data_IF_452738722287
#
_entry.id   IF_452738722287
#
_cell.length_a   1.000
_cell.length_b   1.000
_cell.length_c   1.000
_cell.angle_alpha   90.00
_cell.angle_beta   90.00
_cell.angle_gamma   90.00
#
_symmetry.space_group_name_H-M   'P 1'
#
loop_
_entity.id
_entity.type
_entity.pdbx_description
1 polymer ?
#
# COMPACT_ATOMS: atom_id res chain seq x y z
N UNK A 1 -5.38 12.22 -13.64
CA UNK A 1 -4.01 11.77 -12.77
C UNK A 1 -4.06 10.55 -12.60
N UNK A 2 -2.65 9.66 -12.97
CA UNK A 2 -3.05 7.92 -12.34
C UNK A 2 -2.36 8.53 -11.21
N UNK A 3 -2.96 7.14 -10.47
CA UNK A 3 -2.72 6.60 -9.15
C UNK A 3 -0.39 6.75 -8.67
N UNK A 4 0.26 6.29 -10.10
CA UNK A 4 1.59 6.56 -9.94
C UNK A 4 2.04 8.23 -10.18
N UNK A 5 1.25 8.74 -10.68
CA UNK A 5 1.75 10.33 -11.28
C UNK A 5 1.44 11.22 -9.71
N UNK A 6 0.38 10.68 -8.92
CA UNK A 6 -0.10 11.48 -7.48
C UNK A 6 1.01 10.88 -6.53
N UNK A 7 1.32 9.69 -6.67
CA UNK A 7 2.37 9.46 -5.69
C UNK A 7 3.69 10.22 -6.11
N UNK A 8 4.00 9.75 -7.04
CA UNK A 8 5.50 10.55 -7.25
C UNK A 8 5.31 12.05 -7.09
N UNK A 9 4.29 12.76 -7.78
CA UNK A 9 3.87 13.93 -7.12
C UNK A 9 3.95 14.60 -5.88
N UNK A 10 3.43 13.19 -4.85
CA UNK A 10 3.46 13.82 -3.61
C UNK A 10 4.40 13.59 -3.01
N UNK A 11 5.26 12.44 -3.40
CA UNK A 11 6.70 12.20 -2.69
C UNK A 11 7.77 13.03 -2.73
N UNK A 12 7.75 13.83 -4.17
CA UNK A 12 8.14 14.99 -4.50
C UNK A 12 7.78 16.24 -3.42
N UNK A 13 6.66 16.31 -2.85
CA UNK A 13 6.55 17.26 -2.43
C UNK A 13 7.19 17.17 -1.07
N UNK A 14 6.59 15.94 -0.26
CA UNK A 14 7.01 15.48 1.42
C UNK A 14 8.59 14.75 1.00
N UNK A 15 9.50 14.78 0.10
CA UNK A 15 10.85 14.47 0.55
C UNK A 15 11.10 13.12 0.43
N UNK A 16 10.26 12.42 0.29
CA UNK A 16 10.54 10.71 0.47
C UNK A 16 9.13 9.64 -0.32
N UNK A 17 9.24 8.70 -1.03
CA UNK A 17 8.80 7.80 -1.62
C UNK A 17 8.18 7.06 -0.32
N UNK A 18 7.81 7.78 1.27
CA UNK A 18 7.68 6.77 2.09
C UNK A 18 5.99 6.79 2.04
N UNK A 19 6.13 5.29 2.12
CA UNK A 19 4.20 4.54 1.94
C UNK A 19 3.74 4.02 3.56
N UNK A 20 2.77 4.57 4.16
CA UNK A 20 2.10 4.23 5.56
C UNK A 20 1.72 2.99 5.15
N UNK A 21 2.15 1.76 5.42
CA UNK A 21 0.84 0.52 5.94
C UNK A 21 0.28 0.62 7.27
N UNK A 22 -0.79 1.05 7.10
CA UNK A 22 -2.02 1.07 7.96
C UNK A 22 -2.74 -0.54 8.59
N UNK A 23 -1.90 -0.90 9.42
CA UNK A 23 -1.81 -2.17 9.86
C UNK A 23 -2.66 -1.96 11.34
N UNK A 24 -3.54 -1.84 11.60
CA UNK A 24 -4.07 -1.64 12.99
C UNK A 24 -3.94 -3.29 13.78
N UNK A 25 -3.36 -3.26 15.22
CA UNK A 25 -3.54 -4.41 15.69
C UNK A 25 -4.03 -4.17 16.91
N UNK A 26 -5.24 -5.53 17.32
CA UNK A 26 -5.82 -5.44 18.33
C UNK A 26 -4.78 -4.81 19.44
N UNK A 27 -4.47 -5.87 19.82
CA UNK A 27 -3.28 -4.31 21.47
C UNK A 27 -2.82 -3.39 21.19
N UNK A 28 -2.48 -2.87 19.86
CA UNK A 28 -1.75 -1.19 19.76
C UNK A 28 -3.47 -0.53 19.61
N UNK A 29 -4.17 -0.49 19.22
CA UNK A 29 -5.77 0.10 19.42
C UNK A 29 -6.51 -0.16 20.94
N UNK A 30 -5.94 -1.19 21.54
CA UNK A 30 -6.28 -1.39 22.75
C UNK A 30 -5.56 -0.31 23.62
N UNK A 31 -4.64 -0.82 23.81
CA UNK A 31 -3.57 0.26 24.41
C UNK A 31 -3.64 1.69 24.09
N UNK A 32 -3.56 2.27 23.07
CA UNK A 32 -3.75 3.57 22.42
C UNK A 32 -5.62 4.06 23.49
N UNK A 33 -6.41 3.30 23.18
CA UNK A 33 -7.88 3.68 24.10
C UNK A 33 -7.56 4.25 25.54
N UNK A 34 -6.71 3.45 26.15
CA UNK A 34 -6.56 3.78 27.57
C UNK A 34 -5.11 5.18 27.54
N UNK A 35 -5.01 5.63 26.72
CA UNK A 35 -4.39 6.70 26.42
C UNK A 35 -5.09 8.61 26.64
N UNK A 36 -4.35 9.28 27.81
CA UNK A 36 -4.89 11.07 27.38
C UNK A 36 -5.12 11.47 26.02
N UNK A 37 -4.58 10.74 25.13
CA UNK A 37 -4.61 11.21 23.65
C UNK A 37 -6.01 10.58 23.52
N UNK A 38 -6.09 9.62 23.54
CA UNK A 38 -7.61 8.89 22.90
C UNK A 38 -8.69 9.83 23.91
N UNK A 39 -9.41 10.13 24.72
CA UNK A 39 -9.97 11.23 25.37
C UNK A 39 -9.92 12.30 24.43
N UNK A 40 -9.01 12.64 24.45
CA UNK A 40 -8.98 14.12 23.42
C UNK A 40 -9.31 13.81 22.18
N UNK A 41 -9.01 12.76 21.70
CA UNK A 41 -9.44 13.04 20.23
C UNK A 41 -11.17 12.12 20.02
N UNK A 42 -11.17 11.98 21.32
CA UNK A 42 -13.04 10.99 21.59
C UNK A 42 -13.60 12.48 21.46
N UNK A 43 -13.40 13.62 22.44
CA UNK A 43 -14.06 14.86 22.45
C UNK A 43 -14.14 15.66 21.34
N UNK A 44 -12.54 15.11 20.78
CA UNK A 44 -12.51 16.24 19.53
C UNK A 44 -13.24 15.80 18.34
N UNK A 45 -13.43 14.41 18.17
CA UNK A 45 -14.08 14.14 16.92
C UNK A 45 -15.87 13.26 17.51
N UNK A 46 -15.98 13.05 18.58
CA UNK A 46 -17.46 11.95 18.51
C UNK A 46 -18.12 13.33 19.83
N UNK A 47 -17.60 13.76 20.72
CA UNK A 47 -18.13 14.47 21.88
C UNK A 47 -18.84 16.46 21.30
N UNK A 48 -17.75 16.82 20.62
CA UNK A 48 -17.80 18.13 20.38
C UNK A 48 -17.83 18.39 18.73
N UNK A 49 -17.88 17.79 17.99
CA UNK A 49 -18.38 17.86 16.78
C UNK A 49 -19.30 17.25 16.55
N UNK A 50 -20.14 18.46 15.33
CA UNK A 50 -21.18 18.01 14.19
C UNK A 50 -20.91 17.11 13.31
N UNK A 51 -20.18 15.93 13.42
CA UNK A 51 -19.22 15.47 12.37
C UNK A 51 -20.01 14.04 12.34
N UNK A 52 -21.31 14.47 11.19
CA UNK A 52 -21.82 13.04 10.26
C UNK A 52 -20.79 12.36 10.13
N UNK A 53 -20.69 11.11 10.73
CA UNK A 53 -20.01 10.09 10.35
C UNK A 53 -18.91 9.21 11.41
N UNK A 54 -19.89 9.10 12.73
CA UNK A 54 -19.52 8.13 13.77
C UNK A 54 -20.98 7.24 13.89
N UNK A 55 -20.74 6.31 13.77
CA UNK A 55 -22.12 5.29 13.61
C UNK A 55 -22.65 5.10 15.19
N UNK A 56 -21.00 5.28 16.12
CA UNK A 56 -21.31 4.65 17.01
C UNK A 56 -20.24 5.79 18.26
N UNK A 57 -21.33 6.20 19.14
CA UNK A 57 -20.89 6.84 20.49
C UNK A 57 -20.27 6.25 21.86
N UNK A 58 -20.20 5.08 21.61
CA UNK A 58 -19.77 4.40 22.98
C UNK A 58 -18.38 4.10 22.91
N UNK A 59 -17.73 4.72 23.49
CA UNK A 59 -16.34 4.81 23.74
C UNK A 59 -15.04 3.44 24.09
N UNK A 60 -15.91 2.77 24.23
CA UNK A 60 -15.76 1.53 24.57
C UNK A 60 -15.71 0.61 23.35
N UNK A 61 -16.64 1.24 22.62
CA UNK A 61 -16.99 0.20 21.16
C UNK A 61 -15.62 -0.43 20.31
N UNK A 62 -15.41 -1.07 19.61
CA UNK A 62 -14.60 -1.51 18.79
C UNK A 62 -14.40 -0.39 17.32
N UNK A 63 -15.54 -0.30 17.31
CA UNK A 63 -15.84 1.12 15.92
C UNK A 63 -14.98 2.26 16.43
N UNK A 64 -15.14 2.64 17.46
CA UNK A 64 -14.70 3.72 17.82
C UNK A 64 -13.11 4.27 18.10
N UNK A 65 -13.04 3.08 18.99
CA UNK A 65 -11.17 2.88 19.69
C UNK A 65 -10.40 2.62 17.66
N UNK A 66 -10.95 1.95 17.17
CA UNK A 66 -10.19 1.56 15.94
C UNK A 66 -10.14 2.70 14.68
N UNK A 67 -11.16 3.55 14.77
CA UNK A 67 -11.71 4.56 14.15
C UNK A 67 -10.83 6.08 14.25
N UNK A 68 -10.55 5.94 16.12
CA UNK A 68 -10.18 7.05 16.28
C UNK A 68 -8.36 6.78 16.47
N UNK A 69 -7.49 5.57 16.73
CA UNK A 69 -6.49 5.11 16.67
C UNK A 69 -5.79 5.54 15.08
N UNK A 70 -6.72 5.00 13.73
CA UNK A 70 -6.52 5.20 12.26
C UNK A 70 -6.22 6.84 12.16
N UNK A 71 -7.12 7.55 12.63
CA UNK A 71 -6.84 8.94 12.87
C UNK A 71 -5.88 9.59 13.41
N UNK A 72 -5.46 9.15 14.33
CA UNK A 72 -4.35 9.47 14.96
C UNK A 72 -3.24 9.28 14.58
N UNK A 73 -3.08 7.99 13.99
CA UNK A 73 -2.11 7.44 13.03
C UNK A 73 -1.89 8.10 11.37
N UNK A 74 -3.00 8.52 10.93
CA UNK A 74 -3.07 9.39 10.08
C UNK A 74 -2.37 10.67 10.30
N UNK A 75 -3.00 12.02 10.75
CA UNK A 75 -2.99 13.07 11.17
C UNK A 75 -1.44 12.92 11.74
N UNK A 76 -0.55 11.88 12.69
CA UNK A 76 0.54 12.20 12.60
C UNK A 76 1.89 12.05 11.77
N UNK A 77 1.25 11.18 10.72
CA UNK A 77 2.31 10.83 9.40
C UNK A 77 2.13 11.32 8.69
N UNK A 78 0.42 12.56 8.29
CA UNK A 78 0.35 12.75 6.90
C UNK A 78 1.58 13.47 5.88
N UNK A 79 2.63 14.61 6.71
CA UNK A 79 3.45 15.38 6.50
C UNK A 79 4.52 14.47 6.10
N UNK A 80 4.71 13.47 6.68
CA UNK A 80 5.83 12.75 6.06
C UNK A 80 5.61 11.48 4.97
N UNK A 81 4.74 11.43 4.55
CA UNK A 81 3.86 10.11 3.99
C UNK A 81 3.71 10.76 1.89
N UNK A 82 3.50 9.68 1.13
CA UNK A 82 3.77 9.82 0.19
C UNK A 82 2.02 9.38 -0.86
N UNK A 83 2.02 8.52 0.61
CA UNK A 83 0.42 7.45 -0.03
C UNK A 83 0.29 6.46 1.84
N UNK A 84 -1.37 6.11 1.40
CA UNK A 84 -1.39 5.04 2.76
C UNK A 84 -2.16 3.62 1.71
N UNK A 85 -1.44 3.12 2.65
CA UNK A 85 -1.86 1.57 2.13
C UNK A 85 -2.22 0.52 3.51
N UNK A 86 -3.82 1.09 3.60
CA UNK A 86 -4.48 -0.07 4.22
C UNK A 86 -4.12 -1.51 3.68
N UNK A 87 -4.10 -2.38 4.69
CA UNK A 87 -4.10 -3.91 4.41
C UNK A 87 -5.21 -4.37 4.74
N UNK A 88 -6.30 -5.03 3.83
CA UNK A 88 -7.83 -5.30 4.00
C UNK A 88 -7.63 -6.10 5.17
N UNK A 89 -6.84 -7.43 5.08
CA UNK A 89 -7.11 -8.32 6.23
C UNK A 89 -7.24 -7.76 7.81
N UNK A 90 -6.85 -6.67 8.33
CA UNK A 90 -6.62 -6.37 9.54
C UNK A 90 -8.05 -5.74 9.94
N UNK A 91 -8.74 -5.48 9.24
CA UNK A 91 -9.78 -4.67 8.54
C UNK A 91 -10.88 -5.44 8.78
N UNK A 92 -10.64 -6.74 7.86
CA UNK A 92 -11.90 -7.73 7.93
C UNK A 92 -11.85 -8.69 8.92
N UNK A 93 -10.58 -8.91 9.87
CA UNK A 93 -10.44 -9.56 10.91
C UNK A 93 -11.39 -8.79 12.04
N UNK A 94 -11.59 -7.64 12.25
CA UNK A 94 -13.20 -7.01 12.98
C UNK A 94 -14.05 -7.29 12.95
N UNK A 95 -14.53 -7.85 11.60
CA UNK A 95 -16.31 -8.01 11.17
C UNK A 95 -16.57 -6.70 10.50
N UNK A 96 -18.15 -6.32 10.61
CA UNK A 96 -18.60 -5.41 9.76
C UNK A 96 -18.03 -3.99 10.11
N UNK A 97 -17.89 -3.97 11.33
CA UNK A 97 -17.20 -2.68 12.54
C UNK A 97 -15.95 -2.04 11.57
N UNK A 98 -15.32 -3.14 11.95
CA UNK A 98 -13.43 -3.38 10.79
C UNK A 98 -13.78 -2.14 9.17
N UNK A 99 -14.37 -3.15 8.54
CA UNK A 99 -15.02 -2.53 7.16
C UNK A 99 -15.63 -1.32 7.46
N UNK A 100 -16.87 -0.99 8.20
CA UNK A 100 -17.09 0.06 8.24
C UNK A 100 -15.89 1.45 8.51
N UNK A 101 -14.81 1.15 9.49
CA UNK A 101 -14.08 2.01 10.00
C UNK A 101 -12.81 2.20 8.12
N UNK A 102 -12.83 0.96 8.17
CA UNK A 102 -12.15 0.96 6.75
C UNK A 102 -12.96 1.73 5.53
N UNK A 103 -13.89 1.97 5.35
CA UNK A 103 -14.70 2.97 4.47
C UNK A 103 -14.22 4.25 5.12
N UNK A 104 -14.48 4.50 6.24
CA UNK A 104 -14.58 6.33 6.86
C UNK A 104 -13.34 6.54 6.95
N UNK A 105 -12.23 5.34 6.77
CA UNK A 105 -10.56 5.99 7.09
C UNK A 105 -10.27 6.40 4.99
N UNK A 106 -11.03 5.98 4.69
CA UNK A 106 -9.98 5.40 3.17
C UNK A 106 -11.17 7.17 2.81
N UNK A 107 -12.37 8.00 3.60
CA UNK A 107 -12.77 8.90 2.93
C UNK A 107 -11.67 9.98 3.43
N UNK A 108 -11.43 9.91 5.24
CA UNK A 108 -10.25 10.47 5.81
C UNK A 108 -9.09 11.15 4.72
N UNK A 109 -8.54 10.07 4.37
CA UNK A 109 -7.48 10.17 3.63
C UNK A 109 -7.44 10.46 2.20
N UNK A 110 -8.78 10.65 1.49
CA UNK A 110 -9.38 11.28 0.56
C UNK A 110 -9.45 12.80 0.92
N UNK A 111 -9.77 12.95 2.14
CA UNK A 111 -9.88 14.94 2.29
C UNK A 111 -8.39 15.27 2.76
N UNK A 112 -7.44 14.42 2.76
CA UNK A 112 -6.56 14.67 3.03
C UNK A 112 -5.57 15.21 2.14
N UNK A 113 -6.54 15.14 0.71
CA UNK A 113 -5.35 14.18 -0.26
C UNK A 113 -4.09 13.61 -0.63
N UNK A 114 -4.23 12.68 0.00
CA UNK A 114 -3.01 11.33 -0.13
C UNK A 114 -3.79 10.54 -0.98
N UNK A 115 -2.81 9.45 -1.77
CA UNK A 115 -3.15 8.29 -2.12
C UNK A 115 -2.93 7.08 -1.39
N UNK A 116 -4.72 6.19 -1.88
CA UNK A 116 -4.95 5.29 -1.41
C UNK A 116 -4.26 3.79 -2.36
N UNK A 117 -3.75 3.09 -1.68
CA UNK A 117 -3.29 2.00 -2.09
C UNK A 117 -3.95 0.74 -1.40
N UNK A 118 -4.87 0.13 -1.92
CA UNK A 118 -5.37 -0.80 -0.93
C UNK A 118 -4.15 -2.36 -0.57
N UNK A 119 -3.97 -2.62 -0.08
CA UNK A 119 -3.54 -4.14 0.24
C UNK A 119 -4.56 -5.24 0.32
N UNK A 120 -4.95 -5.61 -0.93
CA UNK A 120 -5.65 -6.73 -0.31
C UNK A 120 -5.16 -8.10 -1.18
N UNK A 121 -4.41 -8.49 -1.95
CA UNK A 121 -3.70 -9.42 -2.58
C UNK A 121 -4.92 -10.50 -3.34
N UNK A 122 -5.38 -9.86 -3.95
CA UNK A 122 -7.00 -9.82 -4.53
C UNK A 122 -6.45 -10.84 -5.71
N UNK A 123 -7.15 -12.16 -6.25
CA UNK A 123 -6.76 -12.98 -7.16
C UNK A 123 -7.80 -13.98 -7.28
N UNK A 124 -9.00 -13.81 -7.93
CA UNK A 124 -10.00 -14.77 -8.64
C UNK A 124 -10.77 -14.67 -9.98
N UNK A 125 -11.72 -15.46 -10.37
CA UNK A 125 -11.66 -15.68 -11.66
C UNK A 125 -13.34 -15.20 -11.82
N UNK A 126 -13.27 -14.78 -13.36
CA UNK A 126 -14.23 -14.52 -14.09
C UNK A 126 -14.84 -13.24 -13.57
N UNK A 127 -15.89 -13.30 -13.19
CA UNK A 127 -17.16 -12.65 -12.76
C UNK A 127 -16.92 -11.91 -11.38
N UNK A 128 -16.39 -12.81 -10.02
CA UNK A 128 -16.35 -12.73 -9.30
C UNK A 128 -15.23 -11.12 -8.83
N UNK A 129 -14.07 -11.29 -9.52
CA UNK A 129 -13.27 -10.25 -9.67
C UNK A 129 -13.77 -8.81 -9.79
N UNK A 130 -15.17 -8.87 -10.55
CA UNK A 130 -16.23 -7.41 -10.23
C UNK A 130 -16.37 -6.85 -9.13
N UNK A 131 -16.90 -7.95 -8.36
CA UNK A 131 -17.25 -7.68 -7.04
C UNK A 131 -16.09 -6.81 -6.09
N UNK A 132 -14.92 -7.57 -6.19
CA UNK A 132 -13.65 -7.14 -5.52
C UNK A 132 -13.42 -5.62 -6.73
N UNK A 133 -13.67 -5.23 -7.96
CA UNK A 133 -13.03 -3.62 -8.25
C UNK A 133 -14.12 -2.72 -7.80
N UNK A 134 -15.24 -3.15 -7.38
CA UNK A 134 -16.50 -2.49 -6.83
C UNK A 134 -16.16 -1.98 -5.53
N UNK A 135 -15.82 -3.24 -4.88
CA UNK A 135 -15.55 -2.79 -3.01
C UNK A 135 -14.47 -1.68 -3.50
N UNK A 136 -13.09 -1.69 -3.95
CA UNK A 136 -12.24 -0.85 -3.91
C UNK A 136 -11.98 0.12 -4.71
N UNK A 137 -13.19 0.31 -6.15
CA UNK A 137 -12.66 1.43 -6.88
C UNK A 137 -14.39 2.55 -6.40
N UNK A 138 -15.33 1.63 -6.34
CA UNK A 138 -16.29 2.52 -6.43
C UNK A 138 -16.78 3.10 -4.46
N UNK A 139 -17.01 1.75 -3.90
CA UNK A 139 -17.20 2.15 -2.50
C UNK A 139 -15.88 2.78 -1.19
N UNK A 140 -14.51 2.17 -1.52
CA UNK A 140 -13.51 2.77 -0.94
C UNK A 140 -13.16 3.95 -1.84
N UNK A 141 -13.48 4.29 -2.87
CA UNK A 141 -12.85 4.77 -3.88
C UNK A 141 -10.92 5.14 -3.84
N UNK A 142 -10.18 3.62 -3.61
CA UNK A 142 -9.14 3.71 -3.14
C UNK A 142 -8.65 3.90 -4.95
N UNK A 143 -6.74 4.58 -5.14
CA UNK A 143 -6.12 4.67 -6.47
C UNK A 143 -5.87 3.62 -7.00
N UNK A 144 -5.50 2.81 -6.10
CA UNK A 144 -4.73 1.52 -6.41
C UNK A 144 -4.80 0.41 -5.51
N UNK A 145 -4.66 -0.98 -5.90
CA UNK A 145 -4.53 -1.86 -5.02
C UNK A 145 -3.61 -2.40 -5.33
N UNK A 146 -3.33 -4.24 -4.66
CA UNK A 146 -2.71 -5.14 -4.64
C UNK A 146 -3.09 -6.24 -5.22
N UNK A 147 -3.04 -6.68 -6.19
CA UNK A 147 -3.50 -8.30 -6.91
C UNK A 147 -2.46 -9.78 -7.31
N UNK A 148 -3.12 -10.62 -7.04
CA UNK A 148 -2.53 -11.73 -7.70
C UNK A 148 -2.39 -12.28 -8.66
N UNK A 149 -1.96 -12.55 -9.76
CA UNK A 149 -1.96 -12.87 -10.79
C UNK A 149 -2.00 -14.31 -11.31
N UNK A 150 -1.88 -15.29 -10.33
CA UNK A 150 -1.08 -16.64 -9.96
C UNK A 150 -1.93 -17.80 -10.72
N UNK A 151 -3.25 -16.74 -10.66
CA UNK A 151 -4.88 -17.48 -11.23
C UNK A 151 -4.43 -17.62 -12.91
N UNK A 152 -3.80 -16.20 -13.33
CA UNK A 152 -3.98 -15.87 -14.88
C UNK A 152 -4.18 -14.62 -15.29
N UNK A 153 -3.69 -13.98 -16.26
CA UNK A 153 -4.33 -12.12 -16.83
C UNK A 153 -5.02 -11.65 -16.77
N UNK A 154 -6.02 -12.67 -16.60
CA UNK A 154 -7.50 -11.78 -16.51
C UNK A 154 -7.99 -11.26 -15.41
N UNK A 155 -7.35 -11.33 -14.19
CA UNK A 155 -7.75 -10.58 -12.68
C UNK A 155 -6.93 -8.91 -13.42
N UNK A 156 -6.39 -9.06 -14.38
CA UNK A 156 -6.04 -7.79 -15.07
C UNK A 156 -6.58 -7.39 -16.06
N UNK A 157 -7.51 -7.87 -16.65
CA UNK A 157 -8.58 -7.30 -17.68
C UNK A 157 -9.89 -6.96 -16.89
N UNK A 158 -9.85 -7.27 -16.06
CA UNK A 158 -11.04 -6.97 -14.92
C UNK A 158 -10.51 -6.16 -14.18
N UNK A 159 -9.69 -6.17 -12.96
CA UNK A 159 -9.13 -4.71 -12.32
C UNK A 159 -8.74 -3.48 -12.55
N UNK A 160 -7.80 -3.80 -14.08
CA UNK A 160 -7.42 -2.56 -14.51
C UNK A 160 -8.25 -1.59 -15.01
N UNK A 161 -9.64 -2.23 -15.09
CA UNK A 161 -10.78 -1.36 -15.89
C UNK A 161 -11.56 -0.66 -15.02
N UNK A 162 -12.49 0.19 -15.74
CA UNK A 162 -13.41 0.82 -14.89
C UNK A 162 -14.77 0.42 -15.01
N UNK A 163 -15.69 0.66 -14.60
CA UNK A 163 -17.53 -0.13 -14.48
C UNK A 163 -17.86 -0.30 -15.86
N UNK A 164 -16.96 1.06 -17.14
CA UNK A 164 -17.23 0.82 -18.70
C UNK A 164 -16.15 -0.07 -19.11
N UNK A 165 -15.40 -1.09 -18.84
CA UNK A 165 -14.50 -1.32 -19.59
C UNK A 165 -13.28 -0.32 -20.15
N UNK A 166 -12.94 0.87 -19.39
CA UNK A 166 -12.04 1.70 -19.95
C UNK A 166 -10.61 1.33 -18.80
N UNK A 167 -9.48 0.67 -19.46
CA UNK A 167 -8.10 0.76 -18.89
C UNK A 167 -8.23 2.21 -18.00
N UNK A 168 -7.43 2.27 -16.82
CA UNK A 168 -7.73 3.49 -16.42
C UNK A 168 -6.80 3.14 -14.80
N UNK A 169 -7.65 2.14 -13.68
CA UNK A 169 -7.02 1.67 -12.91
C UNK A 169 -5.44 0.93 -12.49
N UNK A 170 -3.78 1.72 -12.00
CA UNK A 170 -3.31 1.34 -11.95
C UNK A 170 -3.44 0.73 -10.96
N UNK A 171 -2.13 -0.93 -11.28
CA UNK A 171 -2.41 -1.99 -10.18
C UNK A 171 -0.89 -2.24 -9.56
N UNK A 172 -0.74 -3.14 -9.03
CA UNK A 172 0.50 -3.62 -8.05
C UNK A 172 0.39 -5.21 -8.25
N UNK A 173 1.07 -5.86 -8.93
CA UNK A 173 0.95 -7.12 -8.80
C UNK A 173 2.33 -7.83 -7.90
N UNK A 174 1.26 -9.29 -7.40
CA UNK A 174 2.94 -10.20 -6.33
C UNK A 174 3.53 -10.48 -7.11
N UNK A 175 4.90 -10.11 -7.33
CA UNK A 175 6.21 -11.13 -8.33
C UNK A 175 6.95 -11.67 -7.16
N UNK A 176 7.55 -11.08 -6.12
CA UNK A 176 8.28 -11.88 -5.26
C UNK A 176 7.85 -11.20 -4.05
N UNK A 177 7.20 -11.71 -3.25
CA UNK A 177 7.20 -11.25 -1.68
C UNK A 177 8.61 -11.50 -0.72
N UNK A 178 8.29 -10.79 0.46
CA UNK A 178 9.45 -10.72 1.26
C UNK A 178 9.19 -12.22 2.32
N UNK A 179 8.59 -12.97 2.39
CA UNK A 179 8.65 -14.05 3.08
C UNK A 179 9.68 -15.31 2.69
N UNK A 180 10.00 -15.98 3.66
CA UNK A 180 11.11 -16.80 3.46
C UNK A 180 10.65 -18.04 2.66
N UNK A 181 9.62 -18.48 2.46
CA UNK A 181 8.76 -19.66 1.78
C UNK A 181 8.49 -18.80 0.25
N UNK A 182 8.67 -17.81 -0.05
CA UNK A 182 8.51 -17.23 -1.84
C UNK A 182 9.17 -17.87 -2.42
N UNK A 183 10.44 -17.98 -2.06
CA UNK A 183 11.13 -19.46 -3.13
C UNK A 183 10.46 -20.49 -3.57
N UNK A 184 9.94 -21.13 -2.73
CA UNK A 184 9.49 -22.24 -2.93
C UNK A 184 8.33 -22.33 -4.64
N UNK A 185 7.49 -21.17 -4.60
CA UNK A 185 6.94 -20.88 -5.75
C UNK A 185 7.23 -19.25 -6.51
N UNK A 186 7.30 -18.57 -6.07
CA UNK A 186 7.93 -17.37 -7.04
C UNK A 186 9.38 -17.56 -7.37
N UNK A 187 10.55 -17.88 -6.40
CA UNK A 187 11.25 -18.23 -7.22
C UNK A 187 11.82 -19.70 -7.68
N UNK A 188 10.80 -20.54 -7.72
CA UNK A 188 11.12 -21.78 -8.85
C UNK A 188 11.23 -21.15 -10.11
N UNK A 189 12.26 -22.14 -10.99
CA UNK A 189 12.83 -22.30 -11.95
C UNK A 189 11.78 -22.90 -12.97
N UNK A 190 11.44 -22.14 -14.11
CA UNK A 190 10.68 -22.74 -14.91
C UNK A 190 11.75 -23.23 -16.49
N UNK A 191 11.02 -24.05 -17.01
CA UNK A 191 11.90 -24.98 -18.08
C UNK A 191 13.07 -24.24 -18.92
N UNK A 192 12.47 -22.96 -19.40
CA UNK A 192 13.68 -21.97 -19.69
C UNK A 192 14.25 -21.43 -19.37
N UNK A 193 14.67 -21.80 -17.92
CA UNK A 193 15.62 -21.74 -16.60
C UNK A 193 15.10 -19.70 -15.96
N UNK A 194 13.61 -19.24 -16.51
CA UNK A 194 13.32 -18.00 -15.82
C UNK A 194 13.02 -18.44 -15.15
N UNK A 195 12.94 -17.67 -13.70
CA UNK A 195 12.07 -17.56 -12.57
C UNK A 195 10.51 -17.12 -12.78
N UNK A 196 9.75 -17.71 -11.51
CA UNK A 196 8.60 -17.43 -11.54
C UNK A 196 8.26 -16.17 -11.59
N UNK A 197 8.81 -15.60 -10.71
CA UNK A 197 8.81 -14.56 -10.08
C UNK A 197 8.55 -13.12 -12.18
N UNK A 198 9.93 -13.60 -12.80
CA UNK A 198 10.02 -13.00 -13.67
C UNK A 198 8.98 -13.38 -14.85
N UNK A 199 8.44 -14.29 -14.74
CA UNK A 199 7.43 -14.53 -15.77
C UNK A 199 5.88 -13.89 -15.23
N UNK A 200 5.71 -13.97 -14.02
CA UNK A 200 4.65 -13.23 -13.54
C UNK A 200 4.69 -11.67 -14.38
N UNK A 201 5.62 -10.90 -14.16
CA UNK A 201 5.90 -9.67 -15.08
C UNK A 201 6.01 -9.34 -16.00
N UNK A 202 6.53 -10.76 -17.21
CA UNK A 202 6.47 -10.72 -18.15
C UNK A 202 5.06 -10.62 -18.83
N UNK A 203 4.34 -12.13 -18.23
CA UNK A 203 2.97 -11.86 -18.44
C UNK A 203 1.83 -10.67 -18.08
N UNK A 204 2.21 -10.12 -17.11
CA UNK A 204 1.18 -8.46 -17.54
C UNK A 204 2.33 -7.91 -18.33
N UNK A 205 2.88 -7.47 -18.66
CA UNK A 205 3.74 -6.07 -19.42
C UNK A 205 3.28 -7.00 -21.22
N UNK A 206 3.16 -7.97 -21.26
CA UNK A 206 2.60 -8.80 -22.74
C UNK A 206 0.92 -8.63 -22.78
N UNK A 207 0.43 -8.36 -21.56
CA UNK A 207 -1.13 -8.31 -21.62
C UNK A 207 -1.57 -6.37 -22.18
N UNK A 208 -0.62 -5.92 -21.12
CA UNK A 208 -0.72 -4.43 -21.30
C UNK A 208 -0.08 -3.98 -23.14
N UNK A 209 0.77 -4.46 -23.25
CA UNK A 209 1.34 -4.43 -24.60
C UNK A 209 0.50 -5.12 -25.46
N UNK A 210 0.12 -6.20 -25.65
CA UNK A 210 -0.57 -6.81 -26.66
C UNK A 210 -2.02 -6.27 -26.69
N UNK A 211 -2.71 -5.32 -26.02
CA UNK A 211 -4.00 -4.48 -25.72
C UNK A 211 -3.87 -2.93 -26.08
N UNK A 212 -2.23 -2.63 -26.44
CA UNK A 212 -2.15 -1.38 -26.42
C UNK A 212 -2.43 0.06 -25.22
N UNK A 213 -2.53 -0.86 -24.38
CA UNK A 213 -3.27 0.05 -22.99
C UNK A 213 -2.01 0.91 -22.46
N UNK A 214 -2.42 2.17 -22.41
CA UNK A 214 -1.31 3.30 -21.74
C UNK A 214 -2.03 4.13 -21.14
N UNK A 215 -2.86 4.12 -20.86
CA UNK A 215 -4.00 4.99 -20.27
C UNK A 215 -4.34 4.36 -18.37
N UNK A 216 -3.72 2.91 -18.05
CA UNK A 216 -3.29 2.12 -16.78
C UNK A 216 -1.79 1.91 -16.94
N UNK A 217 -1.08 1.29 -16.15
CA UNK A 217 0.06 1.00 -15.47
C UNK A 217 0.08 0.06 -14.34
N UNK A 218 0.79 -0.67 -14.45
CA UNK A 218 1.27 -1.81 -13.70
C UNK A 218 2.45 -1.59 -13.15
N UNK A 219 2.17 -1.98 -12.00
CA UNK A 219 3.97 -2.01 -10.59
C UNK A 219 4.33 -3.30 -10.45
N UNK A 220 4.83 -3.24 -9.34
CA UNK A 220 5.19 -5.06 -9.06
C UNK A 220 5.64 -4.38 -7.37
N UNK A 221 4.90 -5.99 -6.21
CA UNK A 221 5.46 -6.05 -5.34
C UNK A 221 6.57 -7.36 -5.19
N UNK A 222 7.93 -6.30 -4.93
CA UNK A 222 9.30 -6.83 -4.74
C UNK A 222 9.75 -6.59 -3.31
N UNK A 223 9.88 -7.83 -2.49
CA UNK A 223 10.13 -7.05 -1.47
C UNK A 223 11.27 -6.97 -0.56
N UNK A 224 12.03 -6.24 0.17
CA UNK A 224 12.85 -5.41 0.23
C UNK A 224 13.90 -6.41 0.60
N UNK A 225 14.19 -7.67 1.07
CA UNK A 225 14.78 -9.13 1.53
C UNK A 225 15.63 -9.09 0.26
N UNK A 226 14.71 -9.12 -0.99
CA UNK A 226 15.28 -9.53 -2.20
C UNK A 226 16.39 -8.44 -3.17
N UNK A 227 17.38 -8.55 -2.81
CA UNK A 227 18.05 -7.35 -3.43
C UNK A 227 18.73 -7.50 -4.89
N UNK A 228 18.72 -9.00 -5.20
CA UNK A 228 19.05 -9.18 -6.37
C UNK A 228 17.94 -9.57 -7.44
N UNK A 229 16.82 -9.36 -6.86
CA UNK A 229 15.44 -9.58 -7.63
C UNK A 229 15.19 -8.39 -7.75
N UNK A 230 15.15 -7.31 -6.91
CA UNK A 230 15.22 -5.87 -7.47
C UNK A 230 15.97 -5.40 -8.24
N UNK A 231 17.04 -5.82 -8.17
CA UNK A 231 18.28 -5.27 -9.42
C UNK A 231 17.71 -5.87 -10.50
N UNK A 232 17.43 -6.97 -10.72
CA UNK A 232 16.89 -7.54 -11.74
C UNK A 232 15.72 -6.99 -12.59
N UNK A 233 14.86 -7.09 -11.88
CA UNK A 233 13.36 -6.27 -12.27
C UNK A 233 13.64 -5.03 -12.28
N UNK A 234 14.06 -4.16 -12.05
CA UNK A 234 14.46 -2.88 -12.40
C UNK A 234 15.74 -2.92 -14.00
N UNK A 235 16.36 -3.82 -13.96
CA UNK A 235 17.07 -3.77 -15.17
C UNK A 235 16.45 -4.23 -16.39
N UNK A 236 15.47 -4.97 -16.03
CA UNK A 236 14.46 -5.65 -17.30
C UNK A 236 13.06 -4.83 -17.69
N UNK A 237 12.57 -4.05 -16.65
CA UNK A 237 11.65 -3.20 -16.82
C UNK A 237 12.05 -1.94 -15.54
N UNK A 238 12.85 -0.95 -16.51
CA UNK A 238 13.24 0.40 -15.97
C UNK A 238 12.61 1.42 -15.30
N UNK A 239 11.16 1.13 -16.23
CA UNK A 239 10.29 2.18 -16.40
C UNK A 239 8.66 1.66 -14.91
N UNK A 240 9.19 0.55 -14.67
CA UNK A 240 8.60 -0.07 -13.63
C UNK A 240 8.29 0.72 -12.16
N UNK A 241 6.99 0.77 -11.87
CA UNK A 241 6.52 1.01 -10.44
C UNK A 241 7.04 -0.03 -9.49
N UNK A 242 8.60 0.07 -8.20
CA UNK A 242 8.15 -1.54 -7.43
C UNK A 242 7.38 -0.57 -6.16
N UNK A 243 6.73 -1.40 -5.33
CA UNK A 243 5.93 -1.71 -4.25
C UNK A 243 7.16 -2.47 -3.26
N UNK A 244 7.61 -2.11 -2.13
CA UNK A 244 9.16 -2.73 -2.09
C UNK A 244 8.97 -3.32 -0.64
N UNK A 245 7.72 -3.82 -0.27
CA UNK A 245 7.75 -3.79 1.62
C UNK A 245 8.80 -4.84 2.22
N UNK A 246 8.95 -4.70 3.62
CA UNK A 246 10.10 -5.36 4.23
C UNK A 246 10.99 -5.20 4.54
N UNK A 247 10.79 -3.42 5.10
CA UNK A 247 11.71 -2.47 5.37
C UNK A 247 11.15 -2.26 6.94
N UNK A 248 12.36 -2.50 7.98
CA UNK A 248 12.42 -2.31 9.64
C UNK A 248 12.10 -3.83 10.36
N UNK A 249 10.97 -4.18 10.18
CA UNK A 249 10.33 -5.60 10.82
C UNK A 249 11.16 -6.87 10.48
N UNK A 250 11.24 -6.49 9.31
CA UNK A 250 12.29 -7.89 8.47
C UNK A 250 13.64 -7.56 8.35
N UNK A 251 13.96 -7.02 8.38
CA UNK A 251 15.32 -6.68 8.65
C UNK A 251 16.38 -6.41 7.07
N UNK A 252 15.46 -6.19 6.24
CA UNK A 252 16.16 -5.81 5.00
C UNK A 252 17.13 -4.61 5.04
N UNK A 253 18.19 -4.89 4.18
CA UNK A 253 19.07 -4.11 3.75
C UNK A 253 18.98 -2.54 3.25
N UNK A 254 18.21 -1.53 3.94
CA UNK A 254 17.60 -0.37 3.10
C UNK A 254 18.37 0.11 1.97
N UNK A 255 19.67 0.73 2.06
CA UNK A 255 20.50 0.95 1.11
C UNK A 255 20.23 0.55 0.24
N UNK A 256 20.92 -1.03 0.24
CA UNK A 256 20.97 -2.17 -0.94
C UNK A 256 19.74 -1.89 -1.94
N UNK A 257 18.37 -2.47 -0.67
CA UNK A 257 17.31 -2.41 -1.49
C UNK A 257 16.65 -0.79 -2.40
N UNK A 258 17.11 -0.29 -1.65
CA UNK A 258 16.71 1.32 -2.94
C UNK A 258 17.67 1.50 -3.50
N UNK A 259 18.67 1.21 -3.54
CA UNK A 259 19.80 1.59 -4.74
C UNK A 259 19.60 0.28 -5.87
N UNK A 260 19.06 -0.81 -5.18
CA UNK A 260 18.37 -1.72 -6.36
C UNK A 260 17.13 -1.29 -7.03
N UNK A 261 16.46 -0.97 -6.20
CA UNK A 261 15.13 -0.69 -6.56
C UNK A 261 14.65 0.49 -7.53
N UNK A 262 15.32 1.76 -7.22
CA UNK A 262 15.37 3.20 -7.67
C UNK A 262 15.92 2.80 -9.34
N UNK A 263 14.61 3.98 -10.18
CA UNK A 263 15.11 3.86 -11.48
C UNK A 263 16.61 5.03 -11.75
N UNK A 264 16.89 5.28 -13.65
CA UNK A 264 18.05 6.14 -13.17
C UNK A 264 17.67 7.83 -12.44
N UNK A 265 16.71 8.41 -12.46
CA UNK A 265 16.10 9.08 -11.77
C UNK A 265 16.65 9.57 -10.12
N UNK A 266 16.16 8.40 -9.58
CA UNK A 266 16.19 8.40 -8.19
C UNK A 266 14.54 7.98 -8.05
N UNK A 267 13.77 7.56 -8.67
CA UNK A 267 12.84 7.55 -8.71
C UNK A 267 11.89 5.82 -8.83
N UNK A 268 10.55 5.84 -9.07
CA UNK A 268 9.90 4.21 -9.49
C UNK A 268 10.38 3.38 -8.42
N UNK A 269 10.04 3.56 -7.08
CA UNK A 269 9.90 2.85 -5.60
C UNK A 269 8.94 3.43 -5.05
N UNK A 270 8.11 2.97 -4.00
CA UNK A 270 6.99 3.29 -2.92
C UNK A 270 8.02 1.77 -1.95
N UNK A 271 7.83 2.42 -0.68
CA UNK A 271 8.15 1.72 0.52
C UNK A 271 7.27 1.94 1.52
N UNK A 272 6.56 0.70 1.90
CA UNK A 272 5.73 0.76 2.86
C UNK A 272 6.26 0.61 4.21
N UNK A 273 5.95 1.17 4.99
CA UNK A 273 6.44 0.84 6.05
C UNK A 273 4.72 1.13 7.10
N UNK A 274 4.88 -0.09 8.07
CA UNK A 274 3.68 -0.29 8.74
C UNK A 274 4.50 -0.76 10.47
N UNK A 275 5.00 -1.42 11.09
CA UNK A 275 4.86 -1.46 12.84
C UNK A 275 6.42 -0.66 12.84
N UNK A 276 6.80 -0.30 12.15
CA UNK A 276 8.16 0.46 12.87
C UNK A 276 7.76 2.20 13.05
N UNK A 277 6.50 2.16 12.18
CA UNK A 277 5.71 3.87 12.19
C UNK A 277 4.31 3.15 13.62
N UNK A 278 3.76 2.94 13.25
CA UNK A 278 2.29 2.76 14.05
C UNK A 278 2.46 2.22 15.05
N UNK A 279 3.26 0.67 15.55
CA UNK A 279 3.91 0.55 16.91
C UNK A 279 4.32 1.65 17.84
N UNK A 280 4.98 2.79 16.87
CA UNK A 280 5.78 3.88 17.66
C UNK A 280 4.84 4.49 18.82
N UNK A 281 5.55 4.84 20.06
CA UNK A 281 4.69 5.87 21.09
C UNK A 281 4.92 7.26 20.43
N UNK A 282 5.47 7.48 19.17
CA UNK A 282 5.50 8.99 18.43
C UNK A 282 5.43 8.32 16.99
N UNK A 283 4.02 8.20 16.54
CA UNK A 283 4.01 7.97 14.82
C UNK A 283 4.78 8.78 13.96
N UNK A 284 4.38 10.18 14.50
CA UNK A 284 4.89 11.35 13.35
C UNK A 284 6.45 11.24 13.46
N UNK A 285 7.11 11.09 14.93
CA UNK A 285 8.25 11.28 14.60
C UNK A 285 9.47 10.07 13.96
N UNK A 286 8.88 8.60 13.71
CA UNK A 286 8.74 7.37 13.35
C UNK A 286 8.57 7.75 11.87
N UNK A 287 7.71 8.52 11.13
CA UNK A 287 7.58 8.64 9.99
C UNK A 287 8.67 9.39 9.57
N UNK A 288 9.09 10.79 10.30
CA UNK A 288 9.70 11.68 10.08
C UNK A 288 11.12 10.97 9.76
N UNK A 289 11.79 9.68 10.75
CA UNK A 289 12.59 8.89 10.83
C UNK A 289 12.88 8.00 10.31
N UNK A 290 12.10 7.40 9.31
CA UNK A 290 11.77 6.49 8.34
C UNK A 290 11.69 7.35 6.71
N UNK A 291 11.35 8.41 6.62
CA UNK A 291 11.43 9.84 5.60
C UNK A 291 13.15 9.98 5.31
N UNK A 292 13.57 10.36 6.26
CA UNK A 292 15.16 10.63 6.40
C UNK A 292 15.74 9.22 5.78
N UNK A 293 15.71 8.55 6.55
CA UNK A 293 16.21 7.07 5.90
C UNK A 293 16.08 6.79 4.82
N UNK A 294 15.01 6.61 4.11
CA UNK A 294 14.80 6.47 2.74
C UNK A 294 15.35 7.65 1.94
N UNK A 295 15.26 8.72 2.42
CA UNK A 295 16.15 9.91 1.23
C UNK A 295 17.55 9.87 1.09
N UNK A 296 18.10 9.63 2.33
CA UNK A 296 19.72 9.37 1.90
C UNK A 296 19.68 8.40 1.84
N UNK A 297 19.34 7.26 1.92
CA UNK A 297 19.67 6.25 0.12
C UNK A 297 19.75 6.50 -1.08
N UNK A 298 18.42 7.37 -1.45
CA UNK A 298 18.17 7.62 -2.66
C UNK A 298 18.86 8.76 -3.12
N UNK A 299 19.66 10.06 -2.31
CA UNK A 299 20.75 11.00 -2.40
C UNK A 299 21.17 11.40 -1.10
N UNK A 300 22.38 10.34 -1.34
CA UNK A 300 23.62 10.48 -0.42
C UNK A 300 23.95 12.03 -0.12
N UNK A 301 23.68 12.65 1.10
CA UNK A 301 24.52 13.65 1.41
C UNK A 301 25.87 14.11 1.01
N UNK A 302 26.72 14.42 0.20
CA UNK A 302 27.98 14.84 -0.46
C UNK A 302 29.07 14.83 0.93
#
# INVERSE_FOLDING_TARGET
MSFFEKVASRARQVGAPLCLGLDPRNETVERFSHTGLYTVLYDRYVTNTMLEGFRSRDIHSLYVKLKLYCCFILESTAEHICCVKPNLAFFIAQGAEGIQVLMDICELIREMDIPILLDGKLGDIGSTMEYYKKFIFEILKADSCTVNTLLGTDVLSVMATDRHGNYMNDLFVLAKCSNPSAEQIQGAILNDQSPVYMEIINKCESFYKSKNITTAKVGYVVGATCVDVLAEVRRSYPDCVILMPGIGAQGGDLDAAIKAAINREGTGVIVPISRAIIDSQNPGQAALYWKEQIRSCISPQP
#
